data_IF_522329324501
#
_entry.id   IF_522329324501
#
_cell.length_a   1.000
_cell.length_b   1.000
_cell.length_c   1.000
_cell.angle_alpha   90.00
_cell.angle_beta   90.00
_cell.angle_gamma   90.00
#
_symmetry.space_group_name_H-M   'P 1'
#
loop_
_entity.id
_entity.type
_entity.pdbx_description
1 polymer ?
#
# COMPACT_ATOMS: atom_id res chain seq x y z
N UNK A 1 -6.43 -5.53 15.37
CA UNK A 1 -7.31 -6.69 14.79
C UNK A 1 -5.66 -6.43 13.84
N UNK A 2 -5.59 -6.01 12.49
CA UNK A 2 -4.77 -5.85 11.54
C UNK A 2 -3.45 -5.98 12.62
N UNK A 3 -2.96 -5.34 13.43
CA UNK A 3 -1.31 -5.41 14.07
C UNK A 3 -1.40 -6.66 14.78
N UNK A 4 -2.48 -7.20 15.34
CA UNK A 4 -2.46 -8.63 15.86
C UNK A 4 -2.32 -9.47 14.82
N UNK A 5 -2.72 -9.27 13.58
CA UNK A 5 -2.42 -10.26 12.69
C UNK A 5 -0.87 -10.43 12.21
N UNK A 6 -0.64 -9.13 12.11
CA UNK A 6 0.74 -8.37 11.46
C UNK A 6 2.23 -9.36 12.67
N UNK A 7 1.57 -9.16 13.92
CA UNK A 7 2.82 -9.71 15.04
C UNK A 7 2.10 -11.44 15.21
N UNK A 8 1.03 -12.02 14.78
CA UNK A 8 1.57 -13.30 14.83
C UNK A 8 2.43 -13.80 13.82
N UNK A 9 2.65 -13.02 12.39
CA UNK A 9 2.99 -13.31 11.04
C UNK A 9 4.11 -13.47 11.23
N UNK A 10 4.85 -12.91 12.24
CA UNK A 10 6.74 -12.75 12.88
C UNK A 10 6.66 -13.97 13.62
N UNK A 11 6.21 -14.54 13.59
CA UNK A 11 5.94 -16.05 15.08
C UNK A 11 5.46 -17.27 14.09
N UNK A 12 4.38 -17.74 13.14
CA UNK A 12 3.91 -18.74 12.55
C UNK A 12 3.33 -18.08 10.66
N UNK A 13 3.61 -19.42 10.42
CA UNK A 13 2.65 -18.76 8.51
C UNK A 13 1.72 -18.78 8.82
N UNK A 14 1.22 -17.59 7.40
CA UNK A 14 0.16 -17.03 7.31
C UNK A 14 -0.99 -17.84 7.66
N UNK A 15 -0.91 -19.06 6.80
CA UNK A 15 -2.45 -20.45 6.65
C UNK A 15 -2.23 -20.66 7.88
N UNK A 16 -1.68 -20.83 8.95
CA UNK A 16 -2.22 -21.51 9.76
C UNK A 16 -2.62 -20.48 11.29
N UNK A 17 -2.66 -19.13 11.14
CA UNK A 17 -2.79 -18.31 11.95
C UNK A 17 -4.53 -18.20 11.74
N UNK A 18 -5.18 -18.60 12.90
CA UNK A 18 -6.52 -18.64 13.12
C UNK A 18 -7.11 -16.63 13.54
N UNK A 19 -8.89 -17.12 12.81
CA UNK A 19 -9.77 -15.21 13.42
C UNK A 19 -9.39 -15.81 15.06
N UNK A 20 -9.31 -16.71 15.57
CA UNK A 20 -9.62 -16.90 17.06
C UNK A 20 -8.45 -16.13 17.96
N UNK A 21 -6.95 -16.47 17.53
CA UNK A 21 -5.96 -15.79 17.69
C UNK A 21 -5.92 -14.71 17.79
N UNK A 22 -6.38 -14.12 16.30
CA UNK A 22 -5.96 -12.44 15.87
C UNK A 22 -6.97 -11.99 16.85
N UNK A 23 -8.11 -12.06 17.25
CA UNK A 23 -9.46 -11.80 17.92
C UNK A 23 -8.98 -12.05 19.38
N UNK A 24 -8.41 -13.00 19.98
CA UNK A 24 -8.24 -12.73 21.24
C UNK A 24 -6.34 -11.84 21.47
N UNK A 25 -5.68 -11.75 20.48
CA UNK A 25 -4.56 -10.98 20.56
C UNK A 25 -4.95 -9.57 20.83
N UNK A 26 -6.04 -9.43 19.88
CA UNK A 26 -6.57 -8.15 19.74
C UNK A 26 -7.33 -7.54 21.03
N UNK A 27 -7.52 -8.49 21.77
CA UNK A 27 -8.35 -8.18 22.92
C UNK A 27 -10.32 -8.09 22.42
N UNK A 28 -10.70 -8.48 21.64
CA UNK A 28 -11.91 -8.59 20.80
C UNK A 28 -12.37 -9.87 20.76
N UNK A 29 -13.76 -9.93 20.91
CA UNK A 29 -15.08 -10.85 20.21
C UNK A 29 -14.62 -10.89 18.74
N UNK A 30 -14.63 -12.68 18.32
CA UNK A 30 -14.68 -13.29 17.26
C UNK A 30 -15.49 -12.40 16.29
N UNK A 31 -16.83 -12.56 16.73
CA UNK A 31 -18.01 -11.60 15.97
C UNK A 31 -17.46 -10.39 15.57
N UNK A 32 -16.77 -9.90 16.30
CA UNK A 32 -16.53 -8.54 15.84
C UNK A 32 -15.25 -8.23 14.82
N UNK A 33 -14.67 -9.02 14.60
CA UNK A 33 -13.66 -9.60 13.08
C UNK A 33 -14.70 -9.88 12.25
N UNK A 34 -15.67 -10.61 12.21
CA UNK A 34 -16.48 -10.90 11.13
C UNK A 34 -17.67 -9.43 10.90
N UNK A 35 -17.75 -8.64 11.67
CA UNK A 35 -18.26 -7.33 11.64
C UNK A 35 -17.49 -6.51 10.72
N UNK A 36 -16.11 -6.72 10.58
CA UNK A 36 -15.02 -5.66 10.49
C UNK A 36 -14.37 -5.98 8.38
N UNK A 37 -14.26 -7.93 8.87
CA UNK A 37 -13.25 -8.41 7.79
C UNK A 37 -14.28 -9.76 7.75
N UNK A 38 -13.91 -9.74 6.05
CA UNK A 38 -14.36 -11.32 5.52
C UNK A 38 -13.17 -12.22 5.38
N UNK A 39 -11.90 -11.58 5.13
CA UNK A 39 -10.87 -12.28 4.92
C UNK A 39 -9.68 -11.89 5.99
N UNK A 40 -8.42 -12.36 5.74
CA UNK A 40 -7.54 -12.10 6.85
C UNK A 40 -6.43 -10.96 5.88
N UNK A 41 -6.09 -11.20 4.45
CA UNK A 41 -5.65 -10.33 3.71
C UNK A 41 -6.87 -8.62 3.76
N UNK A 42 -7.69 -8.84 3.58
CA UNK A 42 -8.59 -7.44 3.54
C UNK A 42 -8.19 -6.94 5.18
N UNK A 43 -8.17 -7.34 6.30
CA UNK A 43 -7.66 -6.46 7.37
C UNK A 43 -5.89 -5.89 7.00
N UNK A 44 -5.14 -6.66 6.67
CA UNK A 44 -3.82 -6.12 6.08
C UNK A 44 -4.16 -5.04 4.54
N UNK A 45 -4.83 -5.38 3.87
CA UNK A 45 -5.28 -4.14 3.18
C UNK A 45 -5.84 -2.56 3.66
N UNK A 46 -6.60 -3.07 4.66
CA UNK A 46 -7.11 -2.22 5.34
C UNK A 46 -6.14 -1.16 6.73
N UNK A 47 -4.55 -2.07 6.98
CA UNK A 47 -4.23 -1.33 7.56
C UNK A 47 -3.19 -0.82 7.16
N UNK A 48 -3.25 -0.77 5.67
CA UNK A 48 -2.00 0.21 4.81
C UNK A 48 -2.79 1.18 4.52
N UNK A 49 -3.90 1.06 3.88
CA UNK A 49 -4.90 2.39 3.56
C UNK A 49 -5.02 3.52 5.58
N UNK A 50 -5.00 2.88 6.44
CA UNK A 50 -5.36 3.82 7.28
C UNK A 50 -3.49 4.25 8.01
N UNK A 51 -2.31 3.34 8.02
CA UNK A 51 -1.06 3.59 7.67
C UNK A 51 -0.80 5.17 6.78
N UNK A 52 -1.51 4.71 5.63
CA UNK A 52 -1.23 6.24 4.46
C UNK A 52 -2.15 7.88 5.08
N UNK A 53 -3.49 6.83 5.86
CA UNK A 53 -3.99 8.39 6.22
C UNK A 53 -3.54 9.02 7.23
N UNK A 54 -2.62 7.64 8.06
CA UNK A 54 -1.98 8.80 9.00
C UNK A 54 -0.78 9.69 8.86
N UNK A 55 -0.24 8.88 8.13
CA UNK A 55 1.09 9.71 7.63
C UNK A 55 0.60 11.02 6.46
N UNK A 56 0.05 10.82 5.72
CA UNK A 56 -0.83 11.65 5.48
C UNK A 56 -1.35 13.36 6.50
N UNK A 57 -1.99 12.64 7.22
CA UNK A 57 -2.26 13.69 8.23
C UNK A 57 -1.18 14.33 8.88
N UNK A 58 -0.35 13.21 9.23
CA UNK A 58 0.69 13.96 10.05
C UNK A 58 1.69 15.06 9.20
N UNK A 59 1.61 14.73 8.23
CA UNK A 59 2.88 15.38 7.01
C UNK A 59 2.08 16.77 6.36
N UNK A 60 0.91 17.01 6.53
CA UNK A 60 0.02 18.36 6.14
C UNK A 60 0.01 17.73 4.54
N UNK A 61 -0.21 16.83 3.78
CA UNK A 61 -0.51 16.18 2.34
C UNK A 61 -1.83 16.70 2.00
N UNK A 62 -1.71 17.63 1.18
CA UNK A 62 -3.45 18.02 0.62
C UNK A 62 -3.89 17.27 -0.23
N UNK A 63 -2.98 15.89 -0.93
CA UNK A 63 -3.71 15.23 -1.69
C UNK A 63 -4.00 13.70 -1.04
N UNK A 64 -4.96 13.66 0.39
CA UNK A 64 -4.73 12.39 0.66
C UNK A 64 -5.58 11.36 0.21
N UNK A 65 -6.22 11.29 -0.94
CA UNK A 65 -6.55 10.59 -1.50
C UNK A 65 -5.94 10.14 -3.04
N UNK A 66 -4.76 10.25 -2.81
CA UNK A 66 -4.04 10.08 -4.32
C UNK A 66 -2.29 10.33 -4.31
N UNK A 67 -2.43 9.96 -5.22
CA UNK A 67 -0.47 10.29 -5.87
C UNK A 67 -0.65 11.16 -6.80
N UNK A 68 0.22 12.40 -6.32
CA UNK A 68 0.63 13.30 -7.15
C UNK A 68 2.21 13.42 -7.64
N UNK A 69 2.71 13.76 -8.69
CA UNK A 69 4.18 14.00 -9.06
C UNK A 69 4.78 14.83 -7.36
N UNK A 70 3.90 15.92 -7.49
CA UNK A 70 4.16 16.74 -6.31
C UNK A 70 4.26 15.87 -4.66
N UNK A 71 3.43 14.75 -4.72
CA UNK A 71 4.04 14.42 -3.54
C UNK A 71 4.62 12.91 -3.09
N UNK A 72 5.28 12.68 -4.82
CA UNK A 72 6.12 11.27 -4.74
C UNK A 72 7.41 10.96 -4.02
N UNK A 73 7.73 12.17 -3.30
CA UNK A 73 9.00 11.95 -2.17
C UNK A 73 8.42 11.31 -0.72
N UNK A 74 7.14 12.11 -0.38
CA UNK A 74 7.00 11.67 0.69
C UNK A 74 5.80 10.19 0.80
N UNK A 75 5.47 9.95 -0.63
CA UNK A 75 4.57 8.27 -0.94
C UNK A 75 5.98 7.40 -0.73
N UNK A 76 7.23 7.86 -1.19
CA UNK A 76 8.52 7.06 -0.97
C UNK A 76 9.01 6.85 0.63
N UNK A 77 9.23 8.06 1.25
CA UNK A 77 9.70 7.95 2.24
C UNK A 77 8.45 7.46 3.15
N UNK A 78 6.81 7.73 3.27
CA UNK A 78 6.14 6.42 3.56
C UNK A 78 6.32 5.03 3.97
N UNK A 79 6.64 4.25 2.50
CA UNK A 79 6.80 3.53 2.04
C UNK A 79 8.01 2.25 2.61
N UNK A 80 9.12 3.40 2.73
CA UNK A 80 10.59 3.26 3.49
C UNK A 80 10.83 2.97 4.99
N UNK A 81 9.40 4.00 5.82
CA UNK A 81 9.24 3.82 7.02
C UNK A 81 8.47 2.65 7.72
N UNK A 82 7.36 2.17 6.45
CA UNK A 82 6.27 0.49 6.96
C UNK A 82 7.18 -0.16 6.10
N UNK A 83 9.14 -0.28 5.96
CA UNK A 83 9.33 -1.40 5.11
C UNK A 83 9.49 -2.87 6.05
N UNK A 84 9.23 -2.58 7.45
CA UNK A 84 9.13 -3.99 8.38
C UNK A 84 7.86 -4.73 8.24
N UNK A 85 6.88 -3.65 7.73
CA UNK A 85 5.19 -4.36 7.38
C UNK A 85 5.10 -4.89 5.91
N UNK A 86 5.90 -4.55 5.19
CA UNK A 86 6.34 -5.09 3.52
C UNK A 86 7.27 -6.54 3.59
N UNK A 87 8.09 -6.94 4.50
CA UNK A 87 9.47 -7.51 4.42
C UNK A 87 7.85 -8.81 5.29
N UNK A 88 6.81 -8.75 6.15
CA UNK A 88 6.13 -9.60 6.90
C UNK A 88 5.26 -10.13 5.95
N UNK A 89 4.77 -9.32 5.41
CA UNK A 89 3.39 -9.26 3.82
C UNK A 89 3.70 -9.98 2.62
N UNK A 90 5.35 -9.91 2.14
CA UNK A 90 5.33 -10.04 1.07
C UNK A 90 6.34 -11.39 1.52
N UNK A 91 6.75 -11.65 2.44
CA UNK A 91 7.39 -13.21 3.00
C UNK A 91 6.01 -14.29 2.54
N UNK A 92 4.74 -13.49 3.36
CA UNK A 92 3.42 -14.38 3.10
C UNK A 92 2.80 -14.46 1.67
N UNK A 93 3.75 -13.68 0.99
CA UNK A 93 3.72 -13.97 -0.35
C UNK A 93 1.71 -13.04 -0.81
N UNK A 94 1.83 -11.79 -0.01
CA UNK A 94 0.09 -11.54 0.54
C UNK A 94 0.48 -9.90 -0.13
N UNK A 95 1.12 -10.21 -1.48
CA UNK A 95 1.17 -8.47 -2.10
C UNK A 95 -0.14 -7.76 -3.01
N UNK A 96 -1.07 -9.01 -2.88
CA UNK A 96 -2.24 -8.25 -3.23
C UNK A 96 -2.67 -7.36 -2.58
N UNK A 97 -2.68 -7.98 -1.15
CA UNK A 97 -3.31 -6.65 -0.11
C UNK A 97 -2.82 -5.22 -0.16
N UNK A 98 -1.38 -5.33 -0.54
CA UNK A 98 -0.61 -3.69 -1.04
C UNK A 98 -1.56 -3.30 -1.88
N UNK A 99 -1.73 -4.06 -3.26
CA UNK A 99 -2.44 -3.88 -4.41
C UNK A 99 -3.67 -3.06 -4.29
N UNK A 100 -4.17 -4.05 -3.58
CA UNK A 100 -5.34 -3.65 -2.99
C UNK A 100 -6.00 -2.22 -2.41
N UNK A 101 -4.71 -1.76 -1.46
CA UNK A 101 -5.00 -1.05 -1.09
C UNK A 101 -4.19 0.76 -1.53
N UNK A 102 -3.37 0.52 -2.45
CA UNK A 102 -3.35 1.34 -3.41
C UNK A 102 -4.58 1.59 -4.14
N UNK A 103 -4.98 0.36 -5.12
CA UNK A 103 -6.40 0.46 -5.87
C UNK A 103 -7.68 1.25 -5.34
N UNK A 104 -7.69 1.08 -4.08
CA UNK A 104 -8.99 2.34 -2.62
C UNK A 104 -8.22 3.75 -2.86
N UNK A 105 -6.97 3.72 -2.51
CA UNK A 105 -6.31 5.09 -2.11
C UNK A 105 -6.48 6.13 -3.32
N UNK A 106 -6.05 5.12 -3.92
CA UNK A 106 -5.95 5.91 -5.89
C UNK A 106 -7.58 5.97 -6.63
N UNK A 107 -8.23 5.32 -6.28
CA UNK A 107 -9.67 5.32 -7.23
C UNK A 107 -10.14 6.61 -6.94
N UNK A 108 -10.88 6.69 -8.53
CA UNK A 108 -11.38 7.88 -9.00
C UNK A 108 -12.34 8.26 -8.32
N UNK A 109 -12.86 9.51 -7.63
CA UNK A 109 -14.32 9.75 -7.24
C UNK A 109 -15.46 9.44 -7.83
N UNK A 110 -16.57 9.35 -6.95
CA UNK A 110 -17.94 8.89 -7.47
C UNK A 110 -18.01 10.27 -8.94
N UNK A 111 -18.47 9.64 -9.98
CA UNK A 111 -18.85 10.40 -11.20
C UNK A 111 -17.71 10.45 -12.14
N UNK A 112 -16.82 10.04 -11.57
CA UNK A 112 -15.30 9.97 -13.08
C UNK A 112 -16.20 9.41 -14.21
N UNK A 113 -15.05 9.79 -15.19
CA UNK A 113 -15.27 9.21 -16.47
C UNK A 113 -14.32 8.10 -16.39
N UNK A 114 -15.10 7.53 -17.65
CA UNK A 114 -14.26 6.24 -18.44
C UNK A 114 -13.10 6.43 -18.53
N UNK A 115 -12.37 8.00 -19.01
CA UNK A 115 -10.74 7.86 -19.34
C UNK A 115 -10.24 8.16 -18.00
N UNK A 116 -11.06 8.94 -17.07
CA UNK A 116 -10.41 9.09 -15.74
C UNK A 116 -9.93 7.50 -14.80
N UNK A 117 -11.26 6.90 -15.13
CA UNK A 117 -11.23 5.53 -14.68
C UNK A 117 -9.73 4.58 -15.26
N UNK A 118 -9.43 4.54 -16.46
CA UNK A 118 -8.83 3.97 -16.90
C UNK A 118 -7.48 4.33 -16.69
N UNK A 119 -7.03 6.12 -16.36
CA UNK A 119 -6.05 6.54 -16.12
C UNK A 119 -5.68 6.38 -14.84
N UNK A 120 -6.25 6.16 -14.00
CA UNK A 120 -6.47 5.82 -12.58
C UNK A 120 -5.96 4.38 -12.23
N UNK A 121 -6.58 3.85 -13.05
CA UNK A 121 -6.09 1.99 -12.92
C UNK A 121 -4.57 1.58 -13.84
N UNK A 122 -4.26 2.81 -14.87
CA UNK A 122 -2.67 2.34 -15.26
C UNK A 122 -1.98 3.28 -14.38
N UNK A 123 -2.40 4.14 -13.93
CA UNK A 123 -1.38 4.95 -12.67
C UNK A 123 -0.88 3.77 -11.64
N UNK A 124 -2.02 3.19 -10.86
CA UNK A 124 -2.23 2.71 -10.11
C UNK A 124 -1.16 1.66 -10.14
N UNK A 125 -1.20 0.56 -11.13
CA UNK A 125 -0.40 -0.17 -11.60
C UNK A 125 1.11 -0.06 -11.95
N UNK A 126 1.24 1.33 -12.27
CA UNK A 126 2.42 1.45 -13.22
C UNK A 126 3.54 1.46 -11.68
N UNK A 127 2.80 2.58 -10.65
CA UNK A 127 3.45 3.11 -9.15
C UNK A 127 3.08 1.97 -8.64
N UNK A 128 2.34 0.73 -8.33
CA UNK A 128 2.39 -0.51 -8.18
C UNK A 128 3.97 -1.40 -8.19
N UNK A 129 4.17 -1.60 -9.58
CA UNK A 129 5.12 -2.33 -10.43
C UNK A 129 6.21 -1.92 -9.90
N UNK A 130 6.42 -0.51 -9.66
CA UNK A 130 7.75 0.32 -9.55
C UNK A 130 8.38 0.18 -7.40
N UNK A 131 7.54 0.55 -6.91
CA UNK A 131 7.28 -0.26 -5.65
C UNK A 131 7.46 -1.56 -5.38
N UNK A 132 6.53 -2.54 -6.10
CA UNK A 132 6.79 -4.00 -5.80
C UNK A 132 8.70 -4.05 -5.89
N UNK A 133 8.85 -3.64 -7.33
CA UNK A 133 10.42 -4.17 -7.37
C UNK A 133 11.64 -3.34 -6.71
N UNK A 134 11.03 -2.15 -5.98
CA UNK A 134 12.60 -1.89 -5.07
C UNK A 134 11.79 -2.46 -3.14
N UNK A 135 10.64 -3.09 -3.16
CA UNK A 135 10.54 -3.97 -2.48
C UNK A 135 10.80 -4.98 -2.39
N UNK A 136 11.14 -5.89 -3.28
CA UNK A 136 11.75 -7.06 -4.05
C UNK A 136 13.08 -6.82 -3.91
N UNK A 137 14.18 -5.74 -4.23
CA UNK A 137 14.94 -5.36 -3.95
C UNK A 137 15.81 -5.01 -2.60
N UNK A 138 14.61 -5.15 -1.62
CA UNK A 138 14.91 -5.01 -0.27
C UNK A 138 15.34 -3.63 0.20
N UNK A 139 14.90 -2.69 -0.42
CA UNK A 139 14.58 -1.04 -0.44
C UNK A 139 16.51 -0.71 -0.46
N UNK A 140 17.57 -1.31 -1.68
CA UNK A 140 18.50 -1.12 -1.61
C UNK A 140 18.76 0.52 -2.05
N UNK A 141 17.82 1.01 -2.53
CA UNK A 141 17.70 2.27 -3.20
C UNK A 141 17.49 3.55 -1.83
N UNK A 142 18.15 4.55 -1.65
CA UNK A 142 17.63 5.60 -0.50
C UNK A 142 15.99 6.11 -1.19
N UNK A 143 14.87 6.77 -0.02
CA UNK A 143 13.79 7.37 -0.52
C UNK A 143 13.99 8.13 -1.65
N UNK A 144 15.26 9.43 -1.47
CA UNK A 144 15.42 10.08 -2.53
C UNK A 144 16.03 9.99 -3.90
N UNK A 145 16.70 8.69 -3.76
CA UNK A 145 17.08 8.22 -4.92
C UNK A 145 15.71 7.39 -5.92
N UNK A 146 15.36 6.44 -4.98
CA UNK A 146 14.05 5.78 -6.34
C UNK A 146 13.32 6.79 -6.29
N UNK A 147 12.87 8.02 -5.58
CA UNK A 147 11.81 9.08 -6.23
C UNK A 147 12.48 10.14 -7.28
N UNK A 148 13.65 9.71 -7.18
CA UNK A 148 14.72 10.92 -8.69
C UNK A 148 14.48 9.67 -10.04
N UNK A 149 14.56 8.78 -9.77
CA UNK A 149 14.77 7.67 -10.84
C UNK A 149 13.30 7.51 -11.38
N UNK A 150 12.20 7.33 -10.25
CA UNK A 150 10.70 7.39 -10.85
C UNK A 150 10.63 8.39 -11.46
N UNK A 151 10.45 9.55 -11.13
CA UNK A 151 10.24 11.18 -11.50
C UNK A 151 11.45 11.30 -13.33
N UNK A 152 12.88 10.48 -13.61
CA UNK A 152 12.50 10.66 -14.85
C UNK A 152 12.27 9.80 -15.45
N UNK A 153 11.93 8.76 -15.25
CA UNK A 153 11.12 7.63 -16.42
C UNK A 153 10.06 8.06 -16.74
N UNK A 154 9.56 9.21 -15.59
CA UNK A 154 7.99 9.86 -16.25
C UNK A 154 8.68 11.03 -16.97
N UNK A 155 9.22 11.41 -17.19
CA UNK A 155 9.51 12.76 -17.92
C UNK A 155 10.01 12.12 -19.39
N UNK A 156 11.04 11.18 -19.28
CA UNK A 156 11.39 10.94 -20.36
C UNK A 156 10.18 10.31 -21.49
N UNK A 157 9.57 9.49 -20.83
CA UNK A 157 8.20 8.95 -21.75
C UNK A 157 7.33 10.20 -21.92
N UNK A 158 7.54 11.45 -21.50
CA UNK A 158 6.56 12.42 -22.03
C UNK A 158 7.10 13.44 -23.30
N UNK A 159 8.34 13.26 -22.77
CA UNK A 159 9.45 13.61 -24.22
C UNK A 159 9.98 12.68 -25.39
N UNK A 160 9.23 11.91 -24.96
CA UNK A 160 9.40 10.98 -26.31
C UNK A 160 8.06 10.81 -27.23
N UNK A 161 6.76 10.96 -26.44
CA UNK A 161 5.45 11.02 -27.21
C UNK A 161 5.55 12.22 -28.04
N UNK A 162 6.11 13.13 -28.32
CA UNK A 162 6.05 14.33 -29.10
C UNK A 162 6.48 14.15 -30.70
N UNK A 163 6.59 13.08 -31.08
CA UNK A 163 6.85 12.65 -32.88
C UNK A 163 5.73 11.99 -33.23
#
# INVERSE_FOLDING_TARGET
>A
MSDALLKLMKEKDYEEITINEIAALAGVNRSTWFRNFTTKEESITYKYVRLWEHWAEEHDIAERNGFSLNNAQDFFDFNHSIRHIHRIVYSAKLQSALFDAFYLVMSPQFGANAAECYQSRFFSYSLFGFLDEWIKRGFCETPEDITQLFLDMIKEKTDTSAY
#
